data_IF_751248509834
#
_entry.id   IF_751248509834
#
_cell.length_a   1.000
_cell.length_b   1.000
_cell.length_c   1.000
_cell.angle_alpha   90.00
_cell.angle_beta   90.00
_cell.angle_gamma   90.00
#
_symmetry.space_group_name_H-M   'P 1'
#
loop_
_entity.id
_entity.type
_entity.pdbx_description
1 polymer ?
#
# COMPACT_ATOMS: atom_id res chain seq x y z
N UNK A 1 1.96 5.82 32.99
CA UNK A 1 1.70 6.30 31.57
C UNK A 1 -0.19 6.22 31.51
N UNK A 2 -0.86 7.26 31.26
CA UNK A 2 -2.00 7.23 31.32
C UNK A 2 -2.26 6.57 30.01
N UNK A 3 -3.11 5.31 30.20
CA UNK A 3 -4.23 4.45 29.13
C UNK A 3 -5.13 5.13 28.42
N UNK A 4 -5.71 6.64 29.10
CA UNK A 4 -6.18 7.42 28.33
C UNK A 4 -5.98 7.70 26.91
N UNK A 5 -4.21 7.56 26.89
CA UNK A 5 -3.97 8.39 26.13
C UNK A 5 -3.99 8.31 24.45
N UNK A 6 -4.55 7.18 23.94
CA UNK A 6 -4.57 6.20 23.18
C UNK A 6 -6.30 6.06 22.79
N UNK A 7 -6.81 6.27 22.35
CA UNK A 7 -8.89 6.28 22.02
C UNK A 7 -8.14 5.45 20.71
N UNK A 8 -9.55 4.46 20.41
CA UNK A 8 -9.35 3.43 19.70
C UNK A 8 -9.30 4.26 18.36
N UNK A 9 -9.97 5.94 18.11
CA UNK A 9 -9.78 6.41 16.82
C UNK A 9 -8.39 6.50 16.48
N UNK A 10 -7.66 7.17 17.61
CA UNK A 10 -6.03 7.34 16.99
C UNK A 10 -5.50 5.81 16.45
N UNK A 11 -5.36 4.80 17.02
CA UNK A 11 -4.90 3.65 16.54
C UNK A 11 -5.99 3.40 14.93
N UNK A 12 -6.99 3.38 14.68
CA UNK A 12 -7.50 3.44 13.32
C UNK A 12 -6.78 4.62 12.53
N UNK A 13 -6.81 5.70 13.06
CA UNK A 13 -6.19 6.73 12.31
C UNK A 13 -4.25 6.21 11.61
N UNK A 14 -3.67 5.66 13.13
CA UNK A 14 -2.27 5.33 12.64
C UNK A 14 -2.30 4.04 11.36
N UNK A 15 -3.42 3.36 11.60
CA UNK A 15 -3.39 2.36 10.66
C UNK A 15 -3.59 2.26 9.16
N UNK A 16 -4.49 3.69 9.06
CA UNK A 16 -5.04 4.24 7.35
C UNK A 16 -3.34 5.12 7.24
N UNK A 17 -2.95 6.01 7.77
CA UNK A 17 -1.52 6.43 7.70
C UNK A 17 -0.77 5.76 7.55
N UNK A 18 -0.26 4.39 7.98
CA UNK A 18 0.24 3.41 7.37
C UNK A 18 1.43 3.49 8.65
N UNK A 19 1.91 3.40 9.64
CA UNK A 19 2.42 3.75 10.49
C UNK A 19 2.66 2.08 11.19
N UNK A 20 2.01 1.24 10.75
CA UNK A 20 2.03 -0.63 10.72
C UNK A 20 2.72 -1.27 9.78
N UNK A 21 2.81 -0.53 8.63
CA UNK A 21 3.29 -0.94 7.22
C UNK A 21 4.60 -1.81 7.63
N UNK A 22 5.69 -1.10 8.73
CA UNK A 22 7.03 -1.69 8.60
C UNK A 22 6.96 -3.02 9.74
N UNK A 23 5.81 -3.26 10.03
CA UNK A 23 5.22 -4.65 10.98
C UNK A 23 5.28 -6.21 9.53
N UNK A 24 4.93 -5.74 8.47
CA UNK A 24 4.74 -6.79 7.74
C UNK A 24 5.61 -6.61 6.40
N UNK A 25 6.37 -7.32 6.30
CA UNK A 25 7.57 -7.02 5.46
C UNK A 25 6.96 -7.50 4.40
N UNK A 26 6.86 -6.56 3.66
CA UNK A 26 6.65 -6.46 1.66
C UNK A 26 4.87 -6.68 1.37
N UNK A 27 4.34 -6.47 2.73
CA UNK A 27 3.06 -6.60 2.28
C UNK A 27 1.84 -5.77 2.71
N UNK A 28 1.85 -4.69 1.85
CA UNK A 28 0.60 -3.72 2.01
C UNK A 28 -0.02 -3.52 2.29
N UNK A 29 -1.04 -5.11 1.86
CA UNK A 29 -2.09 -5.65 1.30
C UNK A 29 -3.23 -5.83 2.53
N UNK A 30 -2.42 -5.81 4.29
CA UNK A 30 -3.03 -5.71 5.04
C UNK A 30 -3.65 -4.76 6.07
N UNK A 31 -3.21 -3.31 5.60
CA UNK A 31 -3.66 -2.74 6.22
C UNK A 31 -5.25 -2.70 6.18
N UNK A 32 -6.28 -3.24 5.59
CA UNK A 32 -7.72 -3.48 6.14
C UNK A 32 -7.71 -4.48 6.85
N UNK A 33 -7.24 -5.62 6.58
CA UNK A 33 -7.43 -6.53 7.49
C UNK A 33 -6.63 -5.95 9.06
N UNK A 34 -5.67 -5.14 9.31
CA UNK A 34 -5.04 -4.58 10.65
C UNK A 34 -6.48 -3.58 11.19
N UNK A 35 -7.33 -2.65 10.22
CA UNK A 35 -8.29 -1.98 10.85
C UNK A 35 -9.62 -2.77 11.23
N UNK A 36 -9.61 -4.00 10.12
CA UNK A 36 -10.59 -4.88 11.38
C UNK A 36 -10.43 -5.33 12.31
N UNK A 37 -8.97 -6.29 12.65
CA UNK A 37 -8.47 -6.71 13.93
C UNK A 37 -8.50 -5.61 14.68
N UNK A 38 -7.99 -4.44 14.80
CA UNK A 38 -7.77 -3.60 16.10
C UNK A 38 -8.98 -3.42 17.00
N UNK A 39 -10.26 -3.77 16.37
CA UNK A 39 -11.03 -3.59 17.75
C UNK A 39 -10.91 -4.82 18.73
N UNK A 40 -10.70 -6.02 18.01
CA UNK A 40 -10.78 -7.29 19.22
C UNK A 40 -8.79 -7.30 19.61
N UNK A 41 -7.76 -6.65 18.98
CA UNK A 41 -6.74 -6.33 19.61
C UNK A 41 -7.11 -5.48 21.02
N UNK A 42 -7.48 -4.07 21.00
CA UNK A 42 -7.93 -3.53 21.93
C UNK A 42 -8.58 -4.14 22.71
N UNK A 43 -9.44 -4.64 22.92
CA UNK A 43 -10.03 -5.82 23.80
C UNK A 43 -9.65 -6.78 24.30
N UNK A 44 -8.65 -7.72 23.31
CA UNK A 44 -7.52 -8.87 24.41
C UNK A 44 -7.13 -8.31 24.90
N UNK A 45 -6.08 -6.60 24.62
CA UNK A 45 -5.21 -6.22 25.43
C UNK A 45 -6.01 -5.51 26.59
N UNK A 46 -7.38 -5.23 27.13
CA UNK A 46 -7.82 -4.89 28.16
C UNK A 46 -8.07 -6.39 28.85
N UNK A 47 -8.46 -7.23 28.39
CA UNK A 47 -8.73 -8.44 29.34
C UNK A 47 -7.32 -9.28 29.33
N UNK A 48 -6.41 -9.38 28.92
CA UNK A 48 -4.65 -9.32 29.50
C UNK A 48 -4.37 -8.61 30.70
N UNK A 49 -4.97 -7.13 30.55
CA UNK A 49 -4.51 -6.36 32.21
C UNK A 49 -5.35 -6.60 32.67
N UNK A 50 -6.60 -7.35 32.83
CA UNK A 50 -7.28 -7.48 33.66
C UNK A 50 -7.00 -9.02 34.23
N UNK A 51 -6.66 -9.44 33.91
CA UNK A 51 -6.28 -11.26 34.22
C UNK A 51 -4.56 -10.75 35.14
N UNK A 52 -3.81 -10.04 34.29
CA UNK A 52 -2.53 -9.61 35.09
C UNK A 52 -2.99 -8.90 36.10
N UNK A 53 -4.08 -8.07 36.78
CA UNK A 53 -4.10 -7.50 38.22
C UNK A 53 -5.05 -8.39 38.79
N UNK A 54 -4.89 -9.70 38.00
CA UNK A 54 -5.86 -10.74 39.05
C UNK A 54 -4.45 -11.85 39.65
N UNK A 55 -4.44 -11.81 40.04
CA UNK A 55 -2.65 -12.10 41.69
C UNK A 55 -3.59 -13.99 41.90
N UNK A 56 -3.32 -15.10 40.65
CA UNK A 56 -4.17 -16.26 41.27
C UNK A 56 -3.73 -16.25 42.76
N UNK A 57 -4.76 -16.92 43.80
CA UNK A 57 -4.18 -16.95 45.28
C UNK A 57 -3.83 -18.58 45.41
N UNK A 58 -4.23 -18.85 44.80
CA UNK A 58 -3.60 -20.45 44.49
C UNK A 58 -2.72 -20.67 43.13
N UNK A 59 -1.96 -20.81 43.45
CA UNK A 59 -0.60 -21.09 42.47
C UNK A 59 -1.01 -22.33 41.65
N UNK A 60 -1.69 -22.05 40.45
CA UNK A 60 -1.72 -22.95 39.35
C UNK A 60 -2.50 -21.82 37.95
N UNK A 61 -1.75 -20.90 38.01
CA UNK A 61 -2.14 -20.47 36.52
C UNK A 61 -0.85 -20.35 35.61
N UNK A 62 -0.27 -21.51 35.42
CA UNK A 62 0.36 -21.45 33.70
C UNK A 62 -0.01 -20.40 32.90
N UNK A 63 1.04 -19.55 32.91
CA UNK A 63 0.79 -18.43 32.38
C UNK A 63 -0.21 -18.37 31.07
N UNK A 64 -1.45 -18.19 31.14
CA UNK A 64 -2.31 -18.91 29.99
C UNK A 64 -1.86 -18.13 29.03
N UNK A 65 -1.35 -19.31 27.71
CA UNK A 65 -1.18 -18.81 26.77
C UNK A 65 -1.95 -17.62 26.24
N UNK A 66 -1.93 -16.28 26.26
CA UNK A 66 -2.91 -15.25 25.52
C UNK A 66 -2.39 -15.46 23.79
N UNK A 67 -3.02 -16.44 23.63
CA UNK A 67 -3.74 -17.01 22.16
C UNK A 67 -4.05 -15.50 22.24
N UNK A 68 -3.56 -14.95 21.19
CA UNK A 68 -2.91 -13.67 20.03
C UNK A 68 -4.05 -13.37 19.25
N UNK A 69 -5.19 -12.57 18.96
CA UNK A 69 -6.00 -12.78 18.77
C UNK A 69 -5.46 -12.93 17.09
N UNK A 70 -5.81 -13.83 16.43
CA UNK A 70 -5.30 -14.06 14.81
C UNK A 70 -5.91 -12.63 14.07
N UNK A 71 -5.49 -12.04 13.23
CA UNK A 71 -5.55 -11.11 12.11
C UNK A 71 -6.80 -11.81 11.62
N UNK A 72 -8.06 -10.84 11.17
CA UNK A 72 -8.86 -11.12 10.30
C UNK A 72 -8.85 -10.85 8.58
N UNK A 73 -8.91 -11.66 8.21
CA UNK A 73 -8.98 -11.70 6.80
C UNK A 73 -9.61 -11.33 6.37
N UNK A 74 -9.36 -9.51 5.76
CA UNK A 74 -10.31 -8.55 5.07
C UNK A 74 -10.19 -8.60 3.05
N UNK A 75 -10.30 -7.91 2.09
CA UNK A 75 -10.08 -7.80 1.19
C UNK A 75 -9.06 -6.76 1.23
N UNK A 76 -8.25 -7.04 0.57
CA UNK A 76 -7.14 -5.83 0.28
C UNK A 76 -7.72 -4.60 -0.41
N UNK A 77 -6.62 -3.66 0.04
CA UNK A 77 -7.73 -2.07 -0.60
C UNK A 77 -6.94 -1.66 -1.95
N UNK A 78 -7.85 -1.50 -2.92
CA UNK A 78 -7.34 -1.00 -3.90
C UNK A 78 -6.68 0.58 -3.87
N UNK A 79 -5.99 0.49 -4.47
CA UNK A 79 -4.53 1.49 -4.58
C UNK A 79 -5.64 2.64 -4.77
N UNK A 80 -6.76 3.05 -5.01
CA UNK A 80 -7.53 4.41 -5.08
C UNK A 80 -8.55 4.82 -3.78
N UNK A 81 -8.56 4.03 -3.22
CA UNK A 81 -8.66 3.66 -1.51
C UNK A 81 -7.96 3.70 -0.31
N UNK A 82 -6.53 3.25 -0.62
CA UNK A 82 -5.38 3.37 0.14
C UNK A 82 -5.21 5.02 0.20
N UNK A 83 -5.56 5.28 -1.30
CA UNK A 83 -4.66 7.34 -1.65
C UNK A 83 -6.09 7.78 -0.64
N UNK A 84 -7.52 7.25 -0.59
CA UNK A 84 -8.61 7.64 0.28
C UNK A 84 -8.27 8.04 1.96
N UNK A 85 -7.89 6.85 2.37
CA UNK A 85 -7.72 6.68 3.83
C UNK A 85 -6.47 7.24 4.22
N UNK A 86 -5.29 7.28 2.84
CA UNK A 86 -4.24 8.59 3.62
C UNK A 86 -4.69 9.93 3.56
N UNK A 87 -5.26 10.09 2.69
CA UNK A 87 -5.62 11.51 2.88
C UNK A 87 -6.79 12.08 3.80
N UNK A 88 -7.44 11.39 4.73
CA UNK A 88 -8.42 10.89 5.20
C UNK A 88 -8.12 11.27 7.12
N UNK A 89 -6.51 10.92 7.26
CA UNK A 89 -5.69 10.40 8.41
C UNK A 89 -4.61 11.62 8.09
N UNK A 90 -4.09 11.60 7.16
CA UNK A 90 -3.16 12.37 7.14
C UNK A 90 -3.01 13.76 6.32
N UNK A 91 -4.40 14.10 5.71
CA UNK A 91 -4.60 15.60 5.12
C UNK A 91 -3.80 15.21 3.57
N UNK A 92 -3.19 14.17 3.23
CA UNK A 92 -2.11 14.37 1.98
C UNK A 92 -2.10 12.81 1.94
N UNK A 93 -1.38 12.77 0.34
CA UNK A 93 -1.49 11.40 -0.51
C UNK A 93 0.08 10.87 -0.06
N UNK A 94 0.68 9.81 0.47
CA UNK A 94 1.98 9.24 1.11
C UNK A 94 2.32 8.90 -0.53
N UNK A 95 1.52 7.31 -0.37
CA UNK A 95 2.01 6.69 -1.33
C UNK A 95 2.22 7.09 -2.83
N UNK A 96 1.30 8.08 -3.22
CA UNK A 96 1.26 8.32 -4.55
C UNK A 96 0.40 9.64 -4.86
N UNK A 97 -0.07 9.93 -6.22
CA UNK A 97 -0.82 10.89 -6.92
C UNK A 97 -2.02 10.27 -7.31
N UNK A 98 -3.11 11.02 -7.00
CA UNK A 98 -4.50 10.26 -7.79
C UNK A 98 -4.98 10.45 -9.27
N UNK A 99 -4.03 11.19 -9.70
CA UNK A 99 -4.12 11.17 -11.26
C UNK A 99 -3.09 10.18 -11.90
N UNK A 100 -2.48 9.22 -11.27
CA UNK A 100 -0.93 8.16 -11.28
C UNK A 100 -2.08 7.33 -12.17
N UNK A 101 -3.01 6.56 -11.91
CA UNK A 101 -4.06 5.87 -12.84
C UNK A 101 -4.99 6.13 -13.89
N UNK A 102 -5.04 7.45 -13.97
CA UNK A 102 -5.46 7.97 -14.88
C UNK A 102 -4.37 7.99 -16.21
N UNK A 103 -3.29 8.57 -15.93
CA UNK A 103 -2.30 9.26 -16.90
C UNK A 103 -1.68 7.99 -17.59
N UNK A 104 -1.41 6.67 -17.39
CA UNK A 104 -1.22 5.01 -18.20
C UNK A 104 -2.69 5.08 -19.18
N UNK A 105 -3.65 5.43 -19.16
CA UNK A 105 -5.01 5.23 -20.05
C UNK A 105 -4.93 6.06 -21.12
N UNK A 106 -4.07 7.63 -21.21
CA UNK A 106 -3.76 8.25 -21.90
C UNK A 106 -2.86 8.18 -22.58
N UNK A 107 -1.80 7.69 -22.49
CA UNK A 107 -0.76 6.74 -22.56
C UNK A 107 -0.77 5.60 -23.85
N UNK A 108 -1.47 4.43 -23.36
CA UNK A 108 -2.48 3.65 -24.23
C UNK A 108 -2.97 4.08 -25.43
N UNK A 109 -3.96 5.56 -25.41
CA UNK A 109 -4.41 6.19 -26.54
C UNK A 109 -3.20 6.59 -27.96
N UNK A 110 -2.49 7.20 -26.89
CA UNK A 110 -1.75 7.97 -27.62
C UNK A 110 -0.51 7.08 -28.39
N UNK A 111 -0.79 6.36 -29.41
CA UNK A 111 0.12 5.48 -29.90
C UNK A 111 1.55 6.10 -30.10
N UNK A 112 2.55 6.45 -29.12
CA UNK A 112 3.99 7.08 -29.66
C UNK A 112 4.22 5.31 -30.52
N UNK A 113 4.44 5.54 -31.85
CA UNK A 113 4.91 4.78 -32.80
C UNK A 113 6.67 4.94 -32.71
N UNK A 114 7.14 4.20 -32.34
CA UNK A 114 9.01 3.94 -32.31
C UNK A 114 9.31 4.95 -33.45
N UNK A 115 9.95 5.54 -33.75
CA UNK A 115 10.88 6.36 -34.76
C UNK A 115 11.47 5.50 -35.09
N UNK A 116 11.49 5.31 -36.40
CA UNK A 116 12.55 4.60 -37.12
C UNK A 116 13.33 5.39 -37.61
N UNK A 117 14.85 5.00 -37.48
CA UNK A 117 15.98 5.70 -37.61
C UNK A 117 15.75 6.34 -38.50
N UNK A 118 16.13 7.22 -39.07
CA UNK A 118 17.02 7.86 -40.28
C UNK A 118 17.76 7.25 -40.96
N UNK A 119 17.99 6.53 -41.64
CA UNK A 119 19.27 5.40 -42.02
C UNK A 119 19.44 4.71 -43.27
N UNK A 120 18.69 5.38 -43.89
CA UNK A 120 18.88 4.59 -45.42
C UNK A 120 18.58 4.98 -46.61
N UNK A 121 18.99 6.26 -47.12
CA UNK A 121 18.56 6.87 -48.17
C UNK A 121 19.61 6.21 -49.63
N UNK A 122 19.30 4.89 -49.34
CA UNK A 122 20.85 4.13 -50.29
C UNK A 122 20.29 3.47 -51.38
N UNK A 123 19.38 3.31 -52.17
CA UNK A 123 18.97 3.33 -53.36
C UNK A 123 17.93 3.93 -53.83
N UNK A 124 18.68 4.27 -55.36
CA UNK A 124 17.86 5.30 -56.35
C UNK A 124 19.14 6.51 -57.03
N UNK A 125 20.48 6.57 -57.19
CA UNK A 125 21.11 7.48 -57.51
C UNK A 125 21.91 6.48 -58.79
N UNK A 126 21.75 5.43 -59.13
CA UNK A 126 22.77 5.25 -60.09
C UNK A 126 21.88 4.48 -61.50
N UNK A 127 21.20 5.31 -62.13
CA UNK A 127 21.80 5.05 -63.57
C UNK A 127 20.84 6.14 -64.70
N UNK A 128 21.61 7.01 -65.13
CA UNK A 128 21.58 7.27 -66.68
C UNK A 128 22.66 7.47 -66.95
N UNK A 129 23.18 7.83 -68.43
CA UNK A 129 24.54 7.95 -68.66
C UNK A 129 24.98 9.47 -69.20
N UNK A 130 26.71 9.45 -68.90
CA UNK A 130 27.27 10.90 -69.91
C UNK A 130 27.34 11.22 -70.96
N UNK A 131 27.02 11.85 -71.75
CA UNK A 131 27.27 12.65 -72.52
C UNK A 131 28.60 13.56 -72.91
N UNK A 132 29.46 13.27 -73.96
CA UNK A 132 30.44 13.91 -74.35
C UNK A 132 30.26 14.00 -75.64
N UNK A 133 30.12 14.81 -76.06
CA UNK A 133 31.14 15.73 -77.00
C UNK A 133 32.06 14.63 -78.46
N UNK A 134 31.81 14.86 -79.59
CA UNK A 134 31.55 16.24 -80.05
C UNK A 134 30.70 15.52 -81.34
#
# INVERSE_FOLDING_TARGET
MDKRAVNRRVVEALVRAGAFDCLYANDHAQRASLLASVGIALEAAEQAERNAKQVSLFGAGEGGSQQKPALIAAPQWTGAQRLREEKASLGFYLSGHPFRASRLRRRAKAGCAPSSSPGSWSRYASRKPRPAAW
#
